data_IF_649450942989
#
_entry.id   IF_649450942989
#
_cell.length_a   1.000
_cell.length_b   1.000
_cell.length_c   1.000
_cell.angle_alpha   90.00
_cell.angle_beta   90.00
_cell.angle_gamma   90.00
#
_symmetry.space_group_name_H-M   'P 1'
#
loop_
_entity.id
_entity.type
_entity.pdbx_description
1 polymer ?
#
# COMPACT_ATOMS: atom_id res chain seq x y z
N UNK A 1 7.05 -5.19 2.42
CA UNK A 1 7.23 -3.52 1.33
C UNK A 1 7.53 -2.41 2.28
N UNK A 2 7.01 -2.35 3.38
CA UNK A 2 7.25 -0.94 4.76
C UNK A 2 8.55 -1.47 5.33
N UNK A 3 8.30 -2.47 5.43
CA UNK A 3 10.39 -3.05 6.49
C UNK A 3 11.05 -2.45 5.93
N UNK A 4 11.31 -3.12 4.40
CA UNK A 4 12.31 -2.12 3.80
C UNK A 4 12.58 -1.07 3.61
N UNK A 5 11.76 -0.15 3.13
CA UNK A 5 11.71 0.89 3.28
C UNK A 5 11.95 2.06 4.17
N UNK A 6 11.18 1.27 5.54
CA UNK A 6 11.42 1.72 6.94
C UNK A 6 12.90 2.06 7.04
N UNK A 7 13.65 0.62 6.81
CA UNK A 7 15.26 0.26 6.95
C UNK A 7 16.04 1.77 6.05
N UNK A 8 15.68 1.75 5.00
CA UNK A 8 16.19 2.55 4.17
C UNK A 8 16.05 4.37 5.08
N UNK A 9 14.72 4.74 5.33
CA UNK A 9 14.87 6.21 6.07
C UNK A 9 15.64 5.76 7.48
N UNK A 10 15.70 4.42 8.05
CA UNK A 10 16.79 4.49 9.15
C UNK A 10 18.22 5.00 8.72
N UNK A 11 18.48 4.18 7.74
CA UNK A 11 20.24 4.47 7.36
C UNK A 11 20.29 5.60 6.79
N UNK A 12 19.48 6.45 5.78
CA UNK A 12 19.44 7.68 5.63
C UNK A 12 19.68 8.44 7.16
N UNK A 13 18.73 8.64 8.31
CA UNK A 13 19.17 8.98 9.28
C UNK A 13 20.21 9.03 10.14
N UNK A 14 20.93 7.69 9.97
CA UNK A 14 22.09 7.55 10.51
C UNK A 14 23.04 7.47 9.76
N UNK A 15 23.32 8.09 8.44
CA UNK A 15 24.39 7.98 7.64
C UNK A 15 25.20 9.27 8.17
N UNK A 16 26.60 8.84 8.65
CA UNK A 16 27.29 9.99 8.58
C UNK A 16 28.52 9.90 7.13
N UNK A 17 28.80 10.95 6.80
CA UNK A 17 29.53 11.75 5.83
C UNK A 17 30.49 12.29 5.87
N UNK A 18 31.78 11.57 5.61
CA UNK A 18 33.34 12.40 6.03
C UNK A 18 33.26 13.78 4.98
N UNK A 19 34.08 15.09 5.91
CA UNK A 19 34.15 15.99 5.59
C UNK A 19 35.52 16.26 5.00
N UNK A 20 35.14 16.44 3.50
CA UNK A 20 36.40 17.04 2.74
C UNK A 20 36.65 18.44 2.34
N UNK A 21 38.06 18.87 2.23
CA UNK A 21 38.25 20.84 1.71
C UNK A 21 37.25 20.53 0.13
N UNK A 22 36.55 21.50 0.11
CA UNK A 22 35.83 22.23 -1.04
C UNK A 22 34.40 20.64 -1.13
N UNK A 23 34.17 20.00 -0.05
CA UNK A 23 32.81 19.26 0.28
C UNK A 23 31.69 20.29 0.38
N UNK A 24 30.26 19.50 0.12
CA UNK A 24 28.51 19.90 0.26
C UNK A 24 28.77 20.70 1.56
N UNK A 25 28.09 21.72 1.79
CA UNK A 25 27.77 21.99 3.24
C UNK A 25 26.84 20.94 3.95
N UNK A 26 27.09 20.75 4.89
CA UNK A 26 26.76 20.09 5.81
C UNK A 26 24.99 20.06 5.91
N UNK A 27 24.77 21.33 6.00
CA UNK A 27 23.33 21.52 6.13
C UNK A 27 22.25 21.74 4.90
N UNK A 28 23.02 21.47 3.98
CA UNK A 28 22.80 21.24 2.63
C UNK A 28 22.63 20.28 2.06
N UNK A 29 23.48 18.80 2.90
CA UNK A 29 23.40 17.66 2.39
C UNK A 29 21.97 17.20 3.88
N UNK A 30 21.97 17.48 4.50
CA UNK A 30 20.92 17.20 6.06
C UNK A 30 19.79 17.45 5.44
N UNK A 31 19.47 19.05 4.67
CA UNK A 31 17.97 19.25 4.38
C UNK A 31 17.58 18.50 2.99
N UNK A 32 18.55 17.68 2.06
CA UNK A 32 18.75 17.12 1.37
C UNK A 32 18.20 15.36 1.60
N UNK A 33 18.64 15.06 2.51
CA UNK A 33 18.24 14.01 3.49
C UNK A 33 17.11 14.04 3.75
N UNK A 34 16.36 15.08 4.50
CA UNK A 34 15.22 15.10 5.30
C UNK A 34 14.14 14.87 4.09
N UNK A 35 14.02 15.81 2.53
CA UNK A 35 13.72 15.75 1.60
C UNK A 35 13.15 14.33 1.16
N UNK A 36 14.65 13.44 0.92
CA UNK A 36 14.42 12.33 0.67
C UNK A 36 13.34 11.29 1.69
N UNK A 37 13.83 11.14 2.67
CA UNK A 37 12.91 10.81 4.06
C UNK A 37 11.45 10.76 3.82
N UNK A 38 11.44 12.46 3.53
CA UNK A 38 9.55 12.79 3.24
C UNK A 38 8.98 12.17 2.18
N UNK A 39 9.76 12.20 0.94
CA UNK A 39 9.71 11.10 0.09
C UNK A 39 8.93 9.42 -0.26
N UNK A 40 9.98 9.28 0.64
CA UNK A 40 10.05 7.99 0.71
C UNK A 40 8.94 7.45 1.85
N UNK A 41 8.90 8.53 2.90
CA UNK A 41 7.30 8.48 3.76
C UNK A 41 6.08 8.94 2.31
N UNK A 42 5.82 9.53 1.91
CA UNK A 42 4.68 9.43 1.15
C UNK A 42 4.61 8.16 -0.04
N UNK A 43 5.69 7.69 -0.47
CA UNK A 43 5.54 6.82 -1.09
C UNK A 43 4.84 5.50 -0.36
N UNK A 44 5.34 5.43 0.67
CA UNK A 44 4.66 4.37 1.85
C UNK A 44 3.44 4.33 2.04
N UNK A 45 3.20 5.63 2.47
CA UNK A 45 1.77 6.05 2.95
C UNK A 45 0.59 5.80 1.45
N UNK A 46 1.01 6.13 0.04
CA UNK A 46 0.64 6.27 -1.19
C UNK A 46 0.19 4.41 -0.97
N UNK A 47 1.06 3.28 -0.85
CA UNK A 47 1.11 2.12 -0.98
C UNK A 47 0.38 1.30 -0.23
N UNK A 48 -0.18 2.21 1.03
CA UNK A 48 -0.64 1.62 2.20
C UNK A 48 -2.24 2.08 2.19
N UNK A 49 -2.06 3.13 1.54
CA UNK A 49 -4.14 3.13 1.16
C UNK A 49 -4.25 2.77 -0.06
N UNK A 50 -3.65 2.42 -1.11
CA UNK A 50 -3.92 1.85 -2.07
C UNK A 50 -4.02 -0.06 -2.15
N UNK A 51 -3.33 -0.63 -1.22
CA UNK A 51 -3.61 -2.37 -0.80
C UNK A 51 -4.66 -1.93 0.75
N UNK A 52 -4.79 -1.01 1.07
CA UNK A 52 -6.64 -1.06 1.97
C UNK A 52 -7.59 -1.35 0.50
N UNK A 53 -7.39 -0.03 -0.28
CA UNK A 53 -8.41 0.24 -1.08
C UNK A 53 -8.57 -0.83 -1.86
N UNK A 54 -7.81 -1.84 -2.28
CA UNK A 54 -7.73 -3.05 -2.50
C UNK A 54 -8.31 -4.13 -2.20
N UNK A 55 -8.57 -4.15 -0.75
CA UNK A 55 -8.73 -5.17 0.41
C UNK A 55 -10.25 -5.18 0.45
N UNK A 56 -10.99 -3.65 0.72
CA UNK A 56 -11.75 -3.12 0.39
C UNK A 56 -12.49 -3.67 -0.64
N UNK A 57 -12.48 -3.72 -1.65
CA UNK A 57 -13.14 -4.01 -3.09
C UNK A 57 -12.53 -5.60 -3.51
N UNK A 58 -11.90 -6.09 -2.95
CA UNK A 58 -11.67 -7.94 -2.80
C UNK A 58 -12.96 -7.83 -2.12
N UNK A 59 -13.13 -7.75 -0.90
CA UNK A 59 -13.98 -8.04 -0.08
C UNK A 59 -15.45 -7.96 -0.46
N UNK A 60 -15.63 -6.22 -1.04
CA UNK A 60 -17.18 -6.01 -2.17
C UNK A 60 -17.39 -6.98 -2.93
N UNK A 61 -16.49 -7.23 -3.65
CA UNK A 61 -16.64 -8.14 -4.99
C UNK A 61 -16.99 -10.11 -4.17
N UNK A 62 -16.06 -10.38 -3.10
CA UNK A 62 -16.48 -11.72 -2.29
C UNK A 62 -17.86 -12.09 -2.63
N UNK A 63 -18.25 -10.33 -1.27
CA UNK A 63 -19.43 -10.75 -0.76
C UNK A 63 -20.89 -11.09 -1.87
N UNK A 64 -20.55 -9.98 -2.55
CA UNK A 64 -21.41 -10.24 -4.00
C UNK A 64 -21.44 -11.31 -4.93
N UNK A 65 -19.98 -11.99 -5.11
CA UNK A 65 -19.99 -13.25 -5.66
C UNK A 65 -21.04 -14.50 -4.99
N UNK A 66 -21.02 -14.07 -3.19
CA UNK A 66 -21.31 -14.87 -2.61
C UNK A 66 -22.86 -15.03 -2.96
N UNK A 67 -23.39 -13.62 -2.75
CA UNK A 67 -24.78 -13.35 -3.19
C UNK A 67 -25.25 -13.92 -4.55
N UNK A 68 -24.98 -13.67 -5.49
CA UNK A 68 -24.71 -14.25 -6.87
C UNK A 68 -25.34 -15.82 -6.97
N UNK A 69 -24.02 -16.30 -6.11
CA UNK A 69 -24.27 -17.64 -6.19
C UNK A 69 -25.64 -18.38 -5.32
N UNK A 70 -25.82 -17.83 -4.33
CA UNK A 70 -26.74 -17.89 -3.52
C UNK A 70 -28.32 -17.59 -4.74
N UNK A 71 -28.49 -16.44 -4.97
CA UNK A 71 -29.74 -16.13 -5.98
C UNK A 71 -29.89 -16.70 -7.39
N UNK A 72 -28.41 -17.91 -7.45
CA UNK A 72 -28.44 -18.97 -8.82
C UNK A 72 -29.06 -19.80 -8.37
N UNK A 73 -28.64 -20.86 -7.12
CA UNK A 73 -28.80 -21.49 -6.39
C UNK A 73 -30.75 -21.26 -6.38
N UNK A 74 -30.99 -20.12 -5.54
CA UNK A 74 -32.69 -20.15 -5.46
C UNK A 74 -33.16 -20.03 -6.84
N UNK A 75 -32.93 -19.67 -7.73
CA UNK A 75 -33.44 -19.69 -9.38
C UNK A 75 -33.28 -21.06 -10.09
N UNK A 76 -32.71 -22.01 -10.05
CA UNK A 76 -32.51 -23.24 -10.05
C UNK A 76 -33.75 -23.56 -9.23
N UNK A 77 -33.77 -23.81 -7.80
CA UNK A 77 -34.78 -24.66 -7.26
C UNK A 77 -36.63 -24.21 -7.80
N UNK A 78 -36.60 -23.05 -7.97
CA UNK A 78 -37.42 -22.20 -8.48
C UNK A 78 -37.98 -22.83 -9.82
N UNK A 79 -37.33 -22.80 -10.56
CA UNK A 79 -37.21 -23.61 -12.11
C UNK A 79 -38.17 -24.78 -11.92
N UNK A 80 -37.50 -26.15 -10.72
CA UNK A 80 -37.60 -26.80 -10.64
C UNK A 80 -39.26 -27.66 -9.93
N UNK A 81 -39.26 -25.86 -9.87
CA UNK A 81 -40.68 -26.91 -8.85
C UNK A 81 -41.94 -26.17 -9.53
N UNK A 82 -41.81 -25.19 -10.77
CA UNK A 82 -42.76 -24.87 -11.49
C UNK A 82 -42.93 -25.61 -12.84
N UNK A 83 -42.12 -26.69 -12.99
CA UNK A 83 -41.84 -27.96 -13.89
C UNK A 83 -42.60 -29.18 -13.56
N UNK A 84 -43.75 -29.59 -12.67
CA UNK A 84 -44.59 -30.53 -12.70
C UNK A 84 -45.88 -30.13 -12.15
#
# INVERSE_FOLDING_TARGET
>A
MNEKLNAIIAQISTTEFSSEINGYPPQVVDAFLDKISDLIQEVIQQATDQEKAYDDMKTKFNKCSQQLTKCNVELHFFKEMDGN
#
